data_IF_994589088023
#
_entry.id   IF_994589088023
#
_cell.length_a   1.000
_cell.length_b   1.000
_cell.length_c   1.000
_cell.angle_alpha   90.00
_cell.angle_beta   90.00
_cell.angle_gamma   90.00
#
_symmetry.space_group_name_H-M   'P 1'
#
loop_
_entity.id
_entity.type
_entity.pdbx_description
1 polymer ?
#
# COMPACT_ATOMS: atom_id res chain seq x y z
N UNK A 1 24.64 10.65 26.00
CA UNK A 1 24.67 10.43 24.55
C UNK A 1 25.40 10.99 23.97
N UNK A 2 26.14 10.65 22.66
CA UNK A 2 27.38 11.36 21.95
C UNK A 2 26.28 12.78 20.90
N UNK A 3 26.59 13.52 21.49
CA UNK A 3 26.40 14.32 19.87
C UNK A 3 26.56 14.29 18.84
N UNK A 4 25.86 13.82 17.62
CA UNK A 4 26.62 13.33 16.33
C UNK A 4 26.11 15.07 15.41
N UNK A 5 27.22 15.21 15.07
CA UNK A 5 27.02 16.67 14.10
C UNK A 5 26.48 16.19 12.56
N UNK A 6 25.93 17.04 12.47
CA UNK A 6 24.90 17.02 11.30
C UNK A 6 26.15 16.92 10.00
N UNK A 7 25.96 15.81 9.01
CA UNK A 7 26.59 15.27 8.16
C UNK A 7 27.60 14.25 8.89
N UNK A 8 27.31 13.97 9.98
CA UNK A 8 27.91 12.17 10.51
C UNK A 8 27.36 11.14 9.99
N UNK A 9 27.94 10.64 9.42
CA UNK A 9 27.71 9.12 8.41
C UNK A 9 26.85 7.96 9.34
N UNK A 10 26.62 8.08 10.34
CA UNK A 10 25.94 7.08 11.51
C UNK A 10 24.46 8.06 11.56
N UNK A 11 24.53 9.31 11.62
CA UNK A 11 23.06 9.91 11.61
C UNK A 11 21.91 9.71 10.53
N UNK A 12 23.07 9.95 9.49
CA UNK A 12 22.47 10.08 7.76
C UNK A 12 22.11 8.25 7.71
N UNK A 13 22.84 7.83 8.06
CA UNK A 13 22.15 6.13 7.85
C UNK A 13 20.87 5.71 8.95
N UNK A 14 21.22 6.50 9.97
CA UNK A 14 19.78 6.46 10.81
C UNK A 14 18.69 7.19 10.31
N UNK A 15 18.98 8.65 9.74
CA UNK A 15 17.76 9.07 9.00
C UNK A 15 17.69 8.50 7.54
N UNK A 16 18.31 7.53 6.83
CA UNK A 16 17.43 6.85 5.65
C UNK A 16 16.68 5.47 6.16
N UNK A 17 17.28 4.98 7.27
CA UNK A 17 16.41 3.68 7.76
C UNK A 17 14.92 4.32 8.77
N UNK A 18 15.38 5.10 8.80
CA UNK A 18 13.99 6.06 9.47
C UNK A 18 12.68 6.52 8.84
N UNK A 19 13.32 6.98 7.48
CA UNK A 19 12.43 7.57 6.49
C UNK A 19 12.12 5.88 5.77
N UNK A 20 12.77 5.08 5.74
CA UNK A 20 13.09 3.55 5.29
C UNK A 20 11.71 3.16 5.76
N UNK A 21 11.54 2.93 6.88
CA UNK A 21 10.59 2.56 8.03
C UNK A 21 9.07 2.92 8.10
N UNK A 22 9.26 4.37 8.38
CA UNK A 22 8.14 4.96 7.59
C UNK A 22 7.30 4.88 7.04
N UNK A 23 8.14 4.91 5.33
CA UNK A 23 7.31 4.62 4.06
C UNK A 23 7.04 2.98 3.93
N UNK A 24 7.87 1.69 4.66
CA UNK A 24 6.90 0.60 4.75
C UNK A 24 5.74 0.25 5.59
N UNK A 25 5.31 1.18 5.95
CA UNK A 25 3.71 1.15 6.62
C UNK A 25 2.98 1.63 5.56
N UNK A 26 2.68 2.06 4.32
CA UNK A 26 2.13 2.38 3.59
C UNK A 26 2.28 1.47 3.23
N UNK A 27 3.32 0.46 2.40
CA UNK A 27 3.25 -0.09 1.07
C UNK A 27 3.20 -1.85 1.89
N UNK A 28 3.20 -2.14 3.26
CA UNK A 28 2.84 -2.95 3.73
C UNK A 28 0.98 -3.03 3.52
N UNK A 29 0.70 -2.01 4.09
CA UNK A 29 -0.99 -1.99 3.69
C UNK A 29 -1.49 -2.06 2.17
N UNK A 30 -0.74 -1.27 1.61
CA UNK A 30 -1.06 -1.53 0.59
C UNK A 30 -0.85 -2.81 -0.24
N UNK A 31 0.12 -3.69 0.23
CA UNK A 31 0.67 -4.68 -0.62
C UNK A 31 0.13 -6.33 -0.05
N UNK A 32 0.09 -6.05 1.15
CA UNK A 32 -0.72 -7.12 1.92
C UNK A 32 -1.78 -7.22 2.52
N UNK A 33 -2.21 -6.04 3.13
CA UNK A 33 -3.79 -5.67 3.59
C UNK A 33 -4.88 -5.62 3.04
N UNK A 34 -4.71 -4.54 1.78
CA UNK A 34 -5.42 -4.53 0.79
C UNK A 34 -5.91 -5.46 -0.11
N UNK A 35 -5.15 -6.18 -0.73
CA UNK A 35 -5.74 -7.60 -1.42
C UNK A 35 -6.31 -8.59 -0.94
N UNK A 36 -5.88 -9.00 0.30
CA UNK A 36 -6.53 -9.43 1.26
C UNK A 36 -8.59 -8.85 1.76
N UNK A 37 -8.55 -7.83 2.28
CA UNK A 37 -9.73 -7.13 1.88
C UNK A 37 -10.53 -6.88 0.99
N UNK A 38 -10.15 -6.76 -0.23
CA UNK A 38 -11.05 -6.87 -1.31
C UNK A 38 -11.15 -8.23 -1.61
N UNK A 39 -10.63 -8.98 -1.62
CA UNK A 39 -10.81 -10.71 -1.94
C UNK A 39 -11.70 -10.75 -1.18
N UNK A 40 -11.71 -10.88 0.19
CA UNK A 40 -13.16 -10.96 1.08
C UNK A 40 -14.27 -9.95 0.77
N UNK A 41 -14.28 -9.55 0.85
CA UNK A 41 -15.07 -7.95 0.45
C UNK A 41 -15.76 -8.58 -1.06
N UNK A 42 -15.11 -9.35 -1.99
CA UNK A 42 -15.99 -9.86 -2.93
C UNK A 42 -16.14 -11.42 -3.56
N UNK A 43 -15.94 -12.11 -1.94
CA UNK A 43 -15.72 -13.54 -1.92
C UNK A 43 -17.22 -14.07 -2.23
N UNK A 44 -18.34 -13.32 -1.82
CA UNK A 44 -19.72 -13.84 -1.90
C UNK A 44 -20.68 -13.20 -2.80
N UNK A 45 -19.90 -12.03 -3.51
CA UNK A 45 -20.90 -11.70 -4.79
C UNK A 45 -20.20 -11.82 -5.97
N UNK A 46 -21.50 -11.94 -6.59
CA UNK A 46 -21.61 -11.94 -8.24
C UNK A 46 -20.57 -11.55 -8.59
N UNK A 47 -19.87 -12.25 -9.91
CA UNK A 47 -18.35 -11.51 -10.19
C UNK A 47 -17.64 -10.60 -10.68
N UNK A 48 -19.44 -9.89 -11.14
CA UNK A 48 -19.65 -8.59 -12.03
C UNK A 48 -20.43 -7.22 -11.05
N UNK A 49 -20.13 -5.93 -10.65
CA UNK A 49 -20.36 -4.80 -10.29
C UNK A 49 -20.94 -4.11 -10.93
N UNK A 50 -21.61 -3.02 -11.09
CA UNK A 50 -22.15 -1.75 -11.86
C UNK A 50 -21.13 -0.37 -10.78
N UNK A 51 -20.38 0.13 -11.53
CA UNK A 51 -19.81 1.20 -10.72
C UNK A 51 -20.04 2.06 -11.99
N UNK A 52 -20.25 3.78 -11.72
CA UNK A 52 -20.14 4.34 -12.44
C UNK A 52 -20.64 4.55 -13.79
N UNK A 53 -21.81 3.53 -13.81
CA UNK A 53 -22.86 2.40 -15.17
C UNK A 53 -21.82 1.66 -15.88
N UNK A 54 -20.56 1.54 -15.70
CA UNK A 54 -20.16 0.35 -15.89
C UNK A 54 -20.03 -1.01 -15.67
N UNK A 55 -20.80 -2.13 -15.90
CA UNK A 55 -20.64 -3.57 -15.69
C UNK A 55 -19.10 -4.24 -15.58
N UNK A 56 -18.63 -4.07 -14.57
CA UNK A 56 -16.68 -4.83 -14.66
C UNK A 56 -16.72 -5.72 -13.54
N UNK A 57 -15.82 -6.64 -14.07
CA UNK A 57 -15.75 -7.83 -13.10
C UNK A 57 -15.13 -7.03 -11.91
N UNK A 58 -15.50 -8.03 -10.78
CA UNK A 58 -14.72 -7.76 -9.69
C UNK A 58 -12.94 -7.77 -9.59
N UNK A 59 -12.30 -8.46 -10.27
CA UNK A 59 -11.30 -8.68 -10.20
C UNK A 59 -10.49 -7.87 -11.49
N UNK A 60 -11.16 -6.80 -12.20
CA UNK A 60 -11.11 -5.84 -12.75
C UNK A 60 -11.17 -4.54 -11.73
N UNK A 61 -11.94 -4.48 -11.69
CA UNK A 61 -12.17 -3.16 -10.34
C UNK A 61 -10.99 -3.31 -9.13
N UNK A 62 -10.76 -4.48 -8.77
CA UNK A 62 -9.20 -4.53 -7.99
C UNK A 62 -8.23 -4.56 -8.36
N UNK A 63 -7.98 -4.80 -9.85
CA UNK A 63 -6.69 -4.08 -11.15
C UNK A 63 -6.90 -2.50 -10.62
N UNK A 64 -7.97 -1.94 -11.24
CA UNK A 64 -7.66 -0.91 -11.10
C UNK A 64 -7.79 0.27 -10.05
N UNK A 65 -8.33 -0.42 -8.65
CA UNK A 65 -7.69 0.01 -7.23
C UNK A 65 -6.55 -0.02 -6.98
N UNK A 66 -6.04 -1.63 -7.14
CA UNK A 66 -4.37 -1.12 -7.00
C UNK A 66 -3.78 -0.60 -7.91
N UNK A 67 -4.19 -0.26 -8.99
CA UNK A 67 -3.33 0.72 -9.54
C UNK A 67 -3.43 2.27 -9.52
N UNK A 68 -4.41 2.41 -9.23
CA UNK A 68 -4.55 3.30 -8.76
C UNK A 68 -4.13 3.96 -7.07
N UNK A 69 -3.91 3.03 -6.57
CA UNK A 69 -2.93 2.96 -5.04
C UNK A 69 -1.45 3.05 -4.90
N UNK A 70 -1.08 2.45 -5.82
CA UNK A 70 0.40 2.36 -6.61
C UNK A 70 1.01 3.02 -7.85
#
# INVERSE_FOLDING_TARGET
>A
MKNLQKGDKKLLNAWAFYDWANSVYTLTIASAVFPIFYEALFSERDHYIDVFGMHLKNSALISFITAAAF
#
